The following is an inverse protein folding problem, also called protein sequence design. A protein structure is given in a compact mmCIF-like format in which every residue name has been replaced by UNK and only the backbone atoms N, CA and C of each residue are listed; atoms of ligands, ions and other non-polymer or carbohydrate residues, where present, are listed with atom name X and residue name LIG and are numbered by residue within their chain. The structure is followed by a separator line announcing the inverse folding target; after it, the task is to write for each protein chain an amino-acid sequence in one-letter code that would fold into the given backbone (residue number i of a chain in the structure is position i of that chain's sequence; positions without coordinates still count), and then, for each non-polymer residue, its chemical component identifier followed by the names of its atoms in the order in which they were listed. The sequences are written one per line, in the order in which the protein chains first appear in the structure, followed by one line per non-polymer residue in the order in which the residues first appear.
data_IF_849197408956
#
_entry.id   IF_849197408956
#
_cell.length_a   1.000
_cell.length_b   1.000
_cell.length_c   1.000
_cell.angle_alpha   90.00
_cell.angle_beta   90.00
_cell.angle_gamma   90.00
#
_symmetry.space_group_name_H-M   'P 1'
#
loop_
_entity.id
_entity.type
_entity.pdbx_description
1 polymer ?
#
# COMPACT_ATOMS: atom_id res chain seq x y z
N UNK A 1 -7.96 43.43 58.18
CA UNK A 1 -6.84 43.39 56.94
C UNK A 1 -6.22 41.54 56.60
N UNK A 2 -6.37 40.95 57.54
CA UNK A 2 -5.72 39.62 57.46
C UNK A 2 -6.24 38.29 56.40
N UNK A 3 -7.70 38.55 56.36
CA UNK A 3 -9.12 37.98 55.46
C UNK A 3 -8.45 37.91 53.77
N UNK A 4 -8.04 39.02 53.06
CA UNK A 4 -7.89 39.13 52.04
C UNK A 4 -6.72 38.34 51.50
N UNK A 5 -5.51 38.52 52.30
CA UNK A 5 -4.24 37.36 51.80
C UNK A 5 -4.38 36.27 51.69
N UNK A 6 -5.69 35.36 52.59
CA UNK A 6 -5.88 34.13 52.73
C UNK A 6 -6.50 33.80 50.96
N UNK A 7 -7.53 34.77 50.48
CA UNK A 7 -8.28 34.23 49.71
C UNK A 7 -7.31 34.38 48.51
N UNK A 8 -6.74 35.79 48.53
CA UNK A 8 -6.01 35.48 47.42
C UNK A 8 -4.33 34.39 47.12
N UNK A 9 -4.43 34.23 48.48
CA UNK A 9 -3.37 32.73 47.83
C UNK A 9 -4.15 31.76 47.81
N UNK A 10 -5.31 31.35 47.62
CA UNK A 10 -6.27 30.12 47.75
C UNK A 10 -6.77 30.14 46.57
N UNK A 11 -6.62 31.12 45.33
CA UNK A 11 -7.25 31.66 44.36
C UNK A 11 -5.97 31.54 43.40
N UNK A 12 -4.77 31.97 43.75
CA UNK A 12 -3.63 31.56 43.30
C UNK A 12 -3.12 30.44 42.91
N UNK A 13 -3.56 29.36 44.44
CA UNK A 13 -2.47 28.03 44.05
C UNK A 13 -4.32 27.25 43.12
N UNK A 14 -5.11 27.68 43.21
CA UNK A 14 -6.27 27.04 42.50
C UNK A 14 -5.98 27.49 40.55
N UNK A 15 -5.47 28.87 40.46
CA UNK A 15 -5.25 29.13 39.39
C UNK A 15 -4.30 28.28 38.84
N UNK A 16 -3.05 28.16 39.56
CA UNK A 16 -2.00 27.16 39.18
C UNK A 16 -1.91 25.35 38.77
N UNK A 17 -3.08 25.31 39.40
CA UNK A 17 -3.73 23.91 39.26
C UNK A 17 -4.27 23.98 38.10
N UNK A 18 -5.14 24.52 37.69
CA UNK A 18 -6.20 24.74 36.71
C UNK A 18 -5.03 25.23 35.27
N UNK A 19 -3.73 25.75 35.52
CA UNK A 19 -3.05 25.92 34.56
C UNK A 19 -2.25 24.81 34.40
N UNK A 20 -1.78 24.21 35.76
CA UNK A 20 -1.22 22.78 35.39
C UNK A 20 -1.22 21.69 34.83
N UNK A 21 -2.96 21.61 34.72
CA UNK A 21 -3.79 20.68 34.28
C UNK A 21 -3.79 21.01 32.42
N UNK A 22 -4.17 22.26 32.36
CA UNK A 22 -4.33 22.51 31.07
C UNK A 22 -2.89 22.28 29.95
N UNK A 23 -1.53 22.72 30.61
CA UNK A 23 -0.32 22.92 30.53
C UNK A 23 -0.51 20.72 30.11
N UNK A 24 -0.29 19.99 31.35
CA UNK A 24 -1.02 18.68 30.98
C UNK A 24 -1.28 18.35 29.59
N UNK A 25 -2.76 18.52 29.64
CA UNK A 25 -3.35 18.02 28.44
C UNK A 25 -2.56 18.42 26.70
N UNK A 26 -2.06 19.86 26.88
CA UNK A 26 -1.43 20.20 25.50
C UNK A 26 -0.59 19.75 25.27
N UNK A 27 0.25 19.25 26.35
CA UNK A 27 1.59 18.24 26.48
C UNK A 27 1.03 16.69 25.59
N UNK A 28 0.31 16.23 26.49
CA UNK A 28 -0.59 14.75 25.88
C UNK A 28 -0.84 14.79 24.15
N UNK A 29 -1.50 16.17 24.13
CA UNK A 29 -2.30 15.93 22.78
C UNK A 29 -0.93 16.00 21.44
N UNK A 30 -0.07 17.44 21.83
CA UNK A 30 1.03 17.59 21.27
C UNK A 30 1.84 16.62 21.14
N UNK A 31 2.16 15.43 22.00
CA UNK A 31 2.83 14.02 22.02
C UNK A 31 1.97 13.20 20.68
N UNK A 32 0.84 12.97 21.53
CA UNK A 32 -0.16 12.01 20.60
C UNK A 32 -0.12 12.35 19.13
N UNK A 33 -0.03 14.10 18.75
CA UNK A 33 -0.08 14.39 16.99
C UNK A 33 1.30 14.12 16.32
N UNK A 34 2.74 14.38 17.51
CA UNK A 34 3.68 14.08 17.10
C UNK A 34 3.84 12.69 16.69
N UNK A 35 3.33 11.84 17.35
CA UNK A 35 3.51 10.23 17.11
C UNK A 35 2.51 10.13 15.85
N UNK A 36 1.68 10.86 15.69
CA UNK A 36 0.88 10.68 14.86
C UNK A 36 1.60 10.91 13.37
N UNK A 37 2.44 12.44 13.25
CA UNK A 37 2.51 12.49 11.97
C UNK A 37 3.79 11.55 11.81
N UNK A 38 4.74 11.49 12.72
CA UNK A 38 5.95 10.07 12.48
C UNK A 38 5.57 9.37 11.46
N UNK A 39 4.50 8.63 12.17
CA UNK A 39 3.61 7.38 11.67
C UNK A 39 3.23 7.46 10.47
N UNK A 40 2.58 8.49 9.84
CA UNK A 40 1.98 9.36 8.49
C UNK A 40 3.03 9.03 7.76
N UNK A 41 4.47 10.11 8.19
CA UNK A 41 5.71 10.09 7.46
C UNK A 41 6.51 9.15 7.09
N UNK A 42 6.32 8.31 7.86
CA UNK A 42 7.06 6.66 7.46
C UNK A 42 5.89 5.68 6.09
N UNK A 43 4.58 6.13 6.46
CA UNK A 43 3.56 5.13 5.53
C UNK A 43 3.94 6.00 4.42
N UNK A 44 3.45 7.21 4.09
CA UNK A 44 4.07 8.38 2.96
C UNK A 44 5.37 8.02 2.17
N UNK A 45 6.67 7.76 3.26
CA UNK A 45 7.74 7.41 2.15
C UNK A 45 7.76 5.95 2.14
N UNK A 46 7.37 4.82 2.71
CA UNK A 46 7.10 3.63 2.10
C UNK A 46 6.53 3.58 0.91
N UNK A 47 5.40 4.21 0.65
CA UNK A 47 4.71 4.07 -0.98
C UNK A 47 5.53 4.77 -1.17
N UNK A 48 6.35 6.02 -1.60
CA UNK A 48 7.26 6.62 -2.51
C UNK A 48 8.24 6.11 -2.68
N UNK A 49 8.71 5.11 -1.84
CA UNK A 49 9.39 3.96 -2.26
C UNK A 49 9.40 3.00 -3.20
N UNK A 50 7.68 2.36 -3.23
CA UNK A 50 7.51 1.70 -3.56
C UNK A 50 6.97 1.72 -5.00
N UNK A 51 7.42 1.25 -5.88
CA UNK A 51 6.84 1.56 -7.29
C UNK A 51 7.35 0.42 -8.27
N UNK A 52 6.14 -0.38 -9.21
CA UNK A 52 6.36 -1.23 -10.07
C UNK A 52 5.75 -1.22 -11.54
N UNK A 53 6.06 -1.81 -12.51
CA UNK A 53 6.00 -1.60 -13.82
C UNK A 53 5.62 -2.82 -14.22
N UNK A 54 4.61 -2.71 -15.07
CA UNK A 54 4.29 -4.24 -16.09
C UNK A 54 4.90 -4.38 -17.26
N UNK A 55 5.80 -5.30 -17.33
CA UNK A 55 6.66 -5.19 -19.07
C UNK A 55 6.18 -6.33 -19.13
N UNK A 56 5.24 -6.73 -19.56
CA UNK A 56 4.82 -7.61 -20.14
C UNK A 56 3.77 -7.11 -21.89
N UNK A 57 4.94 -8.21 -22.80
CA UNK A 57 4.16 -7.65 -24.07
C UNK A 57 3.16 -8.16 -24.48
N UNK A 58 1.89 -7.32 -24.79
CA UNK A 58 0.64 -6.94 -25.23
C UNK A 58 0.24 -7.95 -26.02
N UNK A 59 1.13 -8.15 -27.22
CA UNK A 59 0.62 -8.97 -28.23
C UNK A 59 1.40 -10.68 -27.99
N UNK A 60 1.57 -10.68 -27.43
CA UNK A 60 2.10 -12.90 -26.81
C UNK A 60 1.31 -13.05 -26.37
N UNK A 61 0.88 -14.11 -26.93
CA UNK A 61 0.00 -15.39 -26.39
C UNK A 61 0.42 -15.99 -25.08
N UNK A 62 1.44 -15.61 -24.59
CA UNK A 62 2.22 -15.99 -23.01
C UNK A 62 1.19 -15.24 -21.73
N UNK A 63 0.14 -14.07 -22.43
CA UNK A 63 -0.52 -13.25 -21.60
C UNK A 63 -1.67 -14.36 -20.55
N UNK A 64 -2.22 -15.14 -21.98
CA UNK A 64 -3.43 -16.07 -21.23
C UNK A 64 -3.03 -17.31 -21.55
N UNK A 65 -3.03 -18.13 -19.98
CA UNK A 65 -2.57 -19.04 -19.85
C UNK A 65 -4.08 -20.28 -20.69
N UNK A 66 -3.11 -21.82 -21.10
CA UNK A 66 -4.43 -22.53 -21.63
C UNK A 66 -5.76 -23.00 -20.60
N UNK A 67 -6.59 -22.47 -21.21
CA UNK A 67 -7.68 -22.66 -20.62
C UNK A 67 -8.62 -21.44 -20.81
N UNK A 68 -7.88 -19.85 -20.37
CA UNK A 68 -8.37 -18.64 -20.58
C UNK A 68 -8.70 -18.16 -18.95
N UNK A 69 -8.50 -19.05 -18.13
CA UNK A 69 -8.34 -18.71 -16.63
C UNK A 69 -7.48 -18.17 -15.80
N UNK A 70 -6.09 -17.99 -17.04
CA UNK A 70 -4.82 -17.50 -16.17
C UNK A 70 -4.15 -16.80 -17.02
N UNK A 71 -3.79 -15.33 -16.01
CA UNK A 71 -3.16 -14.05 -16.16
C UNK A 71 -1.76 -14.41 -16.27
N UNK A 72 -1.04 -14.20 -17.23
CA UNK A 72 0.49 -14.11 -16.22
C UNK A 72 1.15 -13.05 -16.93
N UNK A 73 1.79 -12.15 -15.92
CA UNK A 73 2.19 -10.63 -16.24
C UNK A 73 4.12 -10.89 -15.71
N UNK A 74 4.96 -10.00 -16.42
CA UNK A 74 6.04 -9.83 -15.73
C UNK A 74 5.94 -8.62 -15.33
N UNK A 75 6.34 -8.43 -14.05
CA UNK A 75 6.07 -7.11 -12.96
C UNK A 75 7.80 -6.89 -12.53
N UNK A 76 7.93 -5.69 -12.68
CA UNK A 76 9.67 -5.19 -12.48
C UNK A 76 9.12 -4.36 -11.48
N UNK A 77 10.17 -4.24 -10.96
CA UNK A 77 10.37 -3.47 -9.40
C UNK A 77 10.84 -2.31 -9.56
N UNK A 78 10.26 -1.46 -9.94
CA UNK A 78 11.24 0.06 -10.30
C UNK A 78 11.15 1.02 -8.95
N UNK A 79 10.88 0.41 -8.16
CA UNK A 79 11.45 1.20 -6.66
C UNK A 79 12.48 0.98 -5.91
N UNK A 80 13.15 1.97 -4.92
CA UNK A 80 13.81 1.18 -4.15
C UNK A 80 13.49 -0.01 -2.97
N UNK A 81 12.70 -0.26 -2.61
CA UNK A 81 12.10 -1.24 -1.32
C UNK A 81 12.30 -2.54 -2.60
N UNK A 82 12.72 -3.67 -1.24
CA UNK A 82 12.39 -4.27 -1.46
C UNK A 82 11.06 -5.09 -1.86
N UNK A 83 10.04 -5.83 -2.63
CA UNK A 83 8.99 -6.38 -2.20
C UNK A 83 8.63 -7.72 -2.06
N UNK A 84 7.59 -8.31 -1.37
CA UNK A 84 7.74 -9.80 -0.26
C UNK A 84 7.04 -10.49 -2.09
N UNK A 85 7.63 -11.65 -2.15
CA UNK A 85 7.60 -12.63 -2.74
C UNK A 85 6.05 -13.30 -2.87
N UNK A 86 5.46 -13.30 -1.63
CA UNK A 86 4.25 -13.86 -1.42
C UNK A 86 2.81 -13.21 -1.50
N UNK A 87 2.74 -11.91 -2.43
CA UNK A 87 2.04 -11.51 -2.95
C UNK A 87 1.06 -10.63 -1.98
N UNK A 88 1.67 -10.94 -0.74
CA UNK A 88 0.31 -10.46 0.52
C UNK A 88 0.08 -8.72 0.05
N UNK A 89 1.49 -7.72 -0.88
CA UNK A 89 0.99 -6.28 -1.11
C UNK A 89 0.57 -5.84 -2.07
N UNK A 90 0.34 -7.03 -2.61
CA UNK A 90 -0.41 -6.82 -4.14
C UNK A 90 -1.69 -6.78 -4.43
N UNK A 91 -2.49 -5.72 -4.85
CA UNK A 91 -3.86 -5.97 -5.17
C UNK A 91 -3.96 -6.39 -6.25
N UNK A 92 -4.42 -6.91 -7.07
CA UNK A 92 -3.79 -7.32 -8.97
C UNK A 92 -5.99 -6.95 -8.89
N UNK A 93 -6.33 -6.16 -10.06
CA UNK A 93 -7.80 -6.33 -10.42
C UNK A 93 -7.45 -6.60 -12.01
N UNK A 94 -8.67 -7.77 -12.62
CA UNK A 94 -8.77 -7.69 -13.95
C UNK A 94 -9.77 -7.35 -14.23
N UNK A 95 -9.94 -6.47 -15.29
CA UNK A 95 -11.52 -5.67 -15.57
C UNK A 95 -12.67 -5.27 -14.29
N UNK A 96 -11.42 -4.59 -13.83
CA UNK A 96 -12.46 -4.01 -12.12
C UNK A 96 -12.89 -4.66 -11.02
N UNK A 97 -12.67 -6.02 -11.77
CA UNK A 97 -12.52 -7.55 -10.15
C UNK A 97 -11.40 -7.64 -9.49
N UNK A 98 -11.47 -7.75 -8.42
CA UNK A 98 -10.56 -8.08 -7.05
C UNK A 98 -10.07 -9.52 -7.56
N UNK A 99 -8.90 -10.17 -7.99
CA UNK A 99 -8.56 -11.21 -7.63
C UNK A 99 -8.00 -11.56 -5.94
N UNK A 100 -8.40 -12.67 -5.78
CA UNK A 100 -7.72 -12.49 -4.06
C UNK A 100 -6.35 -13.39 -3.79
N UNK A 101 -5.35 -13.24 -2.89
CA UNK A 101 -4.14 -13.53 -2.68
C UNK A 101 -4.70 -15.44 -3.06
N UNK A 102 -5.27 -15.77 -2.39
CA UNK A 102 -5.07 -17.42 -3.10
C UNK A 102 -4.97 -17.59 -4.28
N UNK A 103 -5.13 -17.10 -4.89
CA UNK A 103 -5.33 -17.48 -6.75
C UNK A 103 -4.40 -16.74 -7.36
N UNK A 104 -3.31 -15.68 -6.22
CA UNK A 104 -2.38 -14.42 -6.82
C UNK A 104 -1.17 -16.00 -6.74
N UNK A 105 -0.15 -16.33 -7.84
CA UNK A 105 1.38 -16.58 -7.15
C UNK A 105 2.44 -15.76 -8.03
N UNK A 106 3.06 -15.51 -6.64
CA UNK A 106 4.50 -14.50 -7.60
C UNK A 106 5.73 -14.99 -7.45
N UNK A 107 6.30 -15.47 -8.68
CA UNK A 107 7.61 -16.40 -8.86
C UNK A 107 9.07 -15.18 -9.48
N UNK A 108 9.74 -14.69 -8.16
CA UNK A 108 10.39 -13.81 -8.31
C UNK A 108 11.99 -14.47 -9.68
N UNK A 109 11.86 -13.51 -10.49
CA UNK A 109 13.03 -14.54 -11.37
C UNK A 109 14.13 -13.60 -11.48
N UNK A 110 15.40 -14.87 -11.67
CA UNK A 110 16.40 -14.73 -11.59
C UNK A 110 16.58 -14.52 -10.18
N UNK A 111 16.50 -13.91 -9.30
CA UNK A 111 16.77 -13.05 -8.12
C UNK A 111 15.98 -14.21 -6.70
N UNK A 112 16.95 -14.47 -5.34
CA UNK A 112 16.14 -15.08 -4.21
C UNK A 112 15.01 -14.42 -3.94
N UNK A 113 15.30 -12.71 -3.99
CA UNK A 113 14.15 -11.85 -3.36
C UNK A 113 13.80 -10.47 -4.68
N UNK A 114 12.37 -9.86 -4.47
CA UNK A 114 12.40 -9.06 -5.62
C UNK A 114 12.62 -7.69 -5.27
N UNK A 115 13.82 -7.39 -5.25
CA UNK A 115 14.82 -6.36 -5.32
C UNK A 115 14.33 -5.18 -5.91
N UNK A 116 15.09 -4.00 -6.14
CA UNK A 116 14.85 -3.25 -6.95
C UNK A 116 15.29 -3.55 -8.36
N UNK A 117 14.65 -3.09 -9.41
CA UNK A 117 15.20 -3.93 -11.02
C UNK A 117 14.98 -5.08 -11.27
N UNK A 118 14.31 -5.91 -10.08
CA UNK A 118 14.51 -7.42 -10.78
C UNK A 118 13.16 -7.39 -10.90
N UNK A 119 12.38 -8.47 -12.04
CA UNK A 119 11.22 -8.81 -12.40
C UNK A 119 11.06 -10.03 -11.48
N UNK A 120 9.20 -10.10 -11.14
CA UNK A 120 8.50 -11.13 -11.02
C UNK A 120 7.44 -11.56 -11.82
N UNK A 121 7.65 -12.61 -12.02
CA UNK A 121 6.10 -13.46 -12.79
C UNK A 121 5.12 -13.36 -11.87
N UNK A 122 3.94 -12.70 -12.31
CA UNK A 122 2.89 -12.48 -11.20
C UNK A 122 1.74 -13.30 -12.45
N UNK A 123 1.25 -14.24 -11.54
CA UNK A 123 -0.04 -15.52 -12.31
C UNK A 123 -1.29 -15.42 -11.69
N UNK A 124 -2.41 -14.92 -12.30
CA UNK A 124 -3.63 -14.63 -11.63
C UNK A 124 -4.28 -15.65 -12.17
N UNK A 125 -5.23 -16.27 -11.03
CA UNK A 125 -5.88 -17.32 -11.58
C UNK A 125 -7.63 -16.80 -10.97
N UNK A 126 -8.09 -17.06 -12.69
CA UNK A 126 -9.62 -16.51 -12.53
C UNK A 126 -10.88 -17.25 -12.01
N UNK A 127 -11.62 -16.90 -11.49
CA UNK A 127 -12.63 -17.86 -11.45
C UNK A 127 -13.38 -18.05 -12.56
N UNK A 128 -13.50 -17.19 -13.99
CA UNK A 128 -14.22 -17.23 -14.67
C UNK A 128 -12.79 -16.97 -16.09
N UNK A 129 -13.48 -17.51 -16.90
CA UNK A 129 -12.51 -17.41 -18.25
C UNK A 129 -12.78 -16.51 -18.93
N UNK A 130 -11.72 -15.84 -19.55
CA UNK A 130 -11.69 -14.62 -20.69
C UNK A 130 -12.28 -14.95 -21.55
N UNK A 131 -13.49 -13.94 -21.74
CA UNK A 131 -14.34 -13.80 -23.19
C UNK A 131 -13.01 -13.14 -24.09
N UNK A 132 -13.21 -13.32 -25.71
CA UNK A 132 -12.73 -12.69 -26.71
C UNK A 132 -12.51 -11.18 -26.71
N UNK A 133 -11.59 -10.30 -26.95
CA UNK A 133 -12.00 -9.23 -26.26
C UNK A 133 -10.56 -8.54 -25.76
N UNK A 134 -11.07 -7.04 -25.72
CA UNK A 134 -9.75 -5.94 -24.80
C UNK A 134 -9.97 -6.47 -23.23
N UNK A 135 -8.68 -6.42 -22.76
CA UNK A 135 -8.84 -6.60 -21.06
C UNK A 135 -7.97 -5.64 -20.73
N UNK A 136 -8.45 -5.61 -19.08
CA UNK A 136 -7.36 -4.60 -18.64
C UNK A 136 -6.84 -5.28 -17.30
N UNK A 137 -5.79 -5.40 -16.73
CA UNK A 137 -5.01 -5.44 -15.56
C UNK A 137 -4.15 -4.39 -15.18
N UNK A 138 -4.77 -4.00 -13.80
CA UNK A 138 -3.94 -3.36 -12.93
C UNK A 138 -3.38 -3.64 -11.27
N UNK A 139 -2.54 -3.46 -11.16
CA UNK A 139 -1.54 -4.22 -10.01
C UNK A 139 -1.80 -2.82 -9.05
N UNK A 140 -2.08 -2.71 -7.85
CA UNK A 140 -1.52 -1.93 -7.22
C UNK A 140 -0.12 -2.53 -6.11
N UNK A 141 -0.01 -1.57 -5.49
CA UNK A 141 1.10 -1.92 -4.47
C UNK A 141 1.21 -0.91 -3.59
N UNK A 142 0.90 -0.66 -2.64
CA UNK A 142 1.48 0.13 -1.39
C UNK A 142 1.50 1.41 -1.88
N UNK A 143 -0.13 1.59 -2.62
CA UNK A 143 -0.37 3.10 -3.38
C UNK A 143 0.74 3.48 -5.21
N UNK A 144 0.86 2.53 -5.56
CA UNK A 144 1.58 2.48 -6.49
C UNK A 144 0.83 1.94 -7.26
N UNK A 145 0.18 2.14 -8.39
CA UNK A 145 -0.61 1.64 -9.54
C UNK A 145 -0.32 1.63 -10.97
N UNK A 146 -0.23 0.52 -11.47
CA UNK A 146 0.55 -0.04 -12.90
C UNK A 146 -0.42 -0.63 -13.10
N UNK A 147 -0.90 -0.36 -14.65
CA UNK A 147 -2.04 -1.17 -15.45
C UNK A 147 -1.35 -1.22 -17.04
N UNK A 148 -2.05 -2.64 -17.31
CA UNK A 148 -1.96 -3.12 -18.85
C UNK A 148 -2.96 -3.77 -19.13
N UNK A 149 -2.80 -3.33 -20.73
CA UNK A 149 -3.89 -3.61 -21.42
C UNK A 149 -3.72 -4.08 -22.75
N UNK A 150 -4.11 -5.22 -23.36
CA UNK A 150 -4.15 -6.64 -23.92
C UNK A 150 -4.81 -6.90 -24.55
N UNK A 151 -5.34 -7.28 -25.47
CA UNK A 151 -6.20 -7.91 -26.72
C UNK A 151 -5.90 -9.16 -26.58
N UNK A 152 -7.12 -10.43 -26.01
CA UNK A 152 -7.43 -11.55 -26.44
C UNK A 152 -7.99 -12.10 -27.29
N UNK A 153 -7.09 -12.90 -28.27
CA UNK A 153 -7.77 -13.13 -29.98
C UNK A 153 -9.15 -14.57 -29.97
N UNK A 154 -9.05 -14.95 -28.18
CA UNK A 154 -10.03 -16.09 -27.95
C UNK A 154 -9.46 -17.39 -28.57
N UNK A 155 -9.81 -18.38 -28.39
CA UNK A 155 -9.26 -20.06 -28.52
C UNK A 155 -10.05 -20.22 -29.71
#
# INVERSE_FOLDING_TARGET
MSGESISTLILFIAAMLVAASVAGTLVTSVGELSGSIDGYSGDVSDDIETDVEIISDPGSDAIVGDNNQTVTLLVKNTGDRTLPSDGTELDPLVDGRYVSNENLSVTVLEEPTWNAGTVAQVTLSLSEPLDAGEHRVMLSVRGSESTFQFYYGGA
#
